data_IF_463811737545
#
_entry.id   IF_463811737545
#
_cell.length_a   1.000
_cell.length_b   1.000
_cell.length_c   1.000
_cell.angle_alpha   90.00
_cell.angle_beta   90.00
_cell.angle_gamma   90.00
#
_symmetry.space_group_name_H-M   'P 1'
#
loop_
_entity.id
_entity.type
_entity.pdbx_description
1 polymer ?
#
# COMPACT_ATOMS: atom_id res chain seq x y z
N UNK A 1 8.31 11.00 -54.10
CA UNK A 1 6.79 9.94 -54.12
C UNK A 1 7.43 8.55 -54.34
N UNK A 2 7.60 7.61 -53.50
CA UNK A 2 7.46 6.50 -53.03
C UNK A 2 7.93 5.84 -51.79
N UNK A 3 7.44 6.11 -50.84
CA UNK A 3 6.70 5.61 -49.32
C UNK A 3 6.29 4.27 -49.26
N UNK A 4 7.20 3.52 -49.26
CA UNK A 4 7.34 1.50 -49.13
C UNK A 4 6.85 1.17 -47.57
N UNK A 5 5.48 0.62 -47.78
CA UNK A 5 4.74 0.09 -46.93
C UNK A 5 5.42 -0.32 -45.33
N UNK A 6 5.07 0.33 -43.95
CA UNK A 6 5.62 -0.76 -43.41
C UNK A 6 4.47 -1.84 -42.79
N UNK A 7 4.65 -2.98 -43.05
CA UNK A 7 3.96 -4.42 -42.99
C UNK A 7 3.90 -4.36 -41.14
N UNK A 8 2.84 -4.77 -40.63
CA UNK A 8 2.84 -5.30 -39.51
C UNK A 8 2.90 -6.84 -39.29
N UNK A 9 3.24 -7.41 -38.68
CA UNK A 9 3.55 -8.95 -38.20
C UNK A 9 3.72 -8.89 -36.47
N UNK A 10 2.78 -9.05 -35.70
CA UNK A 10 2.43 -9.60 -34.39
C UNK A 10 2.84 -10.56 -34.41
N UNK A 11 4.01 -11.39 -34.34
CA UNK A 11 4.01 -12.48 -33.81
C UNK A 11 3.96 -12.41 -32.27
N UNK A 12 2.58 -13.41 -31.47
CA UNK A 12 2.37 -13.98 -30.27
C UNK A 12 2.71 -15.04 -29.81
N UNK A 13 4.13 -14.39 -29.33
CA UNK A 13 4.96 -15.67 -28.42
C UNK A 13 4.09 -15.94 -27.21
N UNK A 14 3.70 -17.80 -27.47
CA UNK A 14 3.00 -18.64 -27.16
C UNK A 14 3.89 -19.14 -25.74
N UNK A 15 3.32 -18.98 -24.91
CA UNK A 15 3.77 -20.37 -23.56
C UNK A 15 5.61 -20.24 -23.38
N UNK A 16 5.73 -19.74 -22.44
CA UNK A 16 6.56 -20.20 -21.26
C UNK A 16 6.06 -20.11 -20.14
N UNK A 17 4.91 -21.81 -19.59
CA UNK A 17 4.58 -21.85 -18.71
C UNK A 17 6.06 -22.31 -17.62
N UNK A 18 6.40 -21.16 -16.97
CA UNK A 18 7.61 -21.01 -15.86
C UNK A 18 6.63 -20.76 -14.35
N UNK A 19 7.08 -21.77 -13.50
CA UNK A 19 6.72 -21.54 -12.65
C UNK A 19 8.01 -20.45 -11.47
N UNK A 20 6.99 -19.25 -11.35
CA UNK A 20 8.34 -18.04 -10.85
C UNK A 20 7.30 -16.63 -11.00
N UNK A 21 5.98 -16.41 -10.16
CA UNK A 21 4.61 -15.79 -10.60
C UNK A 21 5.36 -13.95 -10.62
N UNK A 22 6.43 -13.68 -11.36
CA UNK A 22 6.74 -12.22 -11.71
C UNK A 22 4.99 -12.22 -11.78
N UNK A 23 4.37 -11.83 -10.75
CA UNK A 23 3.15 -10.93 -10.91
C UNK A 23 3.66 -9.33 -11.14
N UNK A 24 3.43 -8.95 -12.39
CA UNK A 24 3.61 -7.41 -13.03
C UNK A 24 2.22 -6.79 -11.89
N UNK A 25 3.42 -6.40 -10.77
CA UNK A 25 2.23 -5.33 -9.61
C UNK A 25 1.93 -4.16 -10.33
N UNK A 26 1.07 -4.13 -10.48
CA UNK A 26 0.27 -2.92 -11.30
C UNK A 26 1.34 -1.23 -10.29
N UNK A 27 1.80 -0.96 -11.08
CA UNK A 27 2.71 0.34 -10.75
C UNK A 27 0.82 1.03 -10.22
N UNK A 28 1.28 1.09 -8.57
CA UNK A 28 0.40 1.62 -8.17
C UNK A 28 0.54 3.18 -8.35
N UNK A 29 -0.59 3.59 -9.07
CA UNK A 29 -0.33 5.18 -9.15
C UNK A 29 -0.29 5.70 -8.07
N UNK A 30 1.13 6.71 -7.80
CA UNK A 30 1.24 7.13 -6.56
C UNK A 30 0.46 8.33 -6.49
N UNK A 31 0.05 8.63 -7.73
CA UNK A 31 -1.49 9.94 -7.79
C UNK A 31 -2.66 9.39 -7.19
N UNK A 32 -2.52 8.10 -7.21
CA UNK A 32 -4.00 7.60 -6.56
C UNK A 32 -4.20 7.01 -5.32
N UNK A 33 -2.66 7.20 -4.55
CA UNK A 33 -2.80 7.24 -3.17
C UNK A 33 -3.04 8.58 -2.09
N UNK A 34 -2.63 9.77 -3.05
CA UNK A 34 -2.89 11.11 -2.29
C UNK A 34 -4.43 11.08 -2.12
N UNK A 35 -4.61 11.33 -1.07
CA UNK A 35 -5.80 11.68 -0.48
C UNK A 35 -7.26 10.66 -0.45
N UNK A 36 -6.45 9.31 -0.72
CA UNK A 36 -7.15 8.19 -0.54
C UNK A 36 -6.56 7.61 1.09
N UNK A 37 -7.94 7.11 1.78
CA UNK A 37 -7.52 6.03 3.14
C UNK A 37 -7.22 4.67 2.58
N UNK A 38 -5.58 4.01 2.95
CA UNK A 38 -5.17 2.64 2.29
C UNK A 38 -5.66 2.15 3.75
N UNK A 39 -6.11 0.58 4.04
CA UNK A 39 -6.59 -0.38 4.87
C UNK A 39 -5.64 -1.21 5.04
N UNK A 40 -4.48 -1.16 6.14
CA UNK A 40 -3.43 -1.66 6.51
C UNK A 40 -3.58 -2.82 7.27
N UNK A 41 -2.72 -4.13 7.38
CA UNK A 41 -3.59 -4.99 8.07
C UNK A 41 -2.23 -5.11 9.54
N UNK A 42 -2.71 -4.16 9.98
CA UNK A 42 -2.45 -4.57 11.42
C UNK A 42 -2.88 -5.91 12.41
N UNK A 43 -1.54 -6.79 13.01
CA UNK A 43 -2.18 -7.92 13.87
C UNK A 43 -3.62 -7.46 14.77
N UNK A 44 -4.42 -8.28 15.51
CA UNK A 44 -5.33 -8.38 16.41
C UNK A 44 -4.72 -8.30 17.58
N UNK A 45 -4.81 -7.46 18.46
CA UNK A 45 -4.65 -8.02 20.13
C UNK A 45 -4.44 -9.11 20.26
N UNK A 46 -3.22 -9.69 20.86
CA UNK A 46 -3.26 -11.02 21.64
C UNK A 46 -4.41 -11.18 22.47
N UNK A 47 -4.43 -13.01 23.05
CA UNK A 47 -5.39 -12.53 24.42
C UNK A 47 -5.11 -12.00 25.49
N UNK A 48 -6.41 -11.39 26.22
CA UNK A 48 -6.30 -10.66 27.25
C UNK A 48 -6.03 -9.05 27.39
N UNK A 49 -5.76 -8.53 26.47
CA UNK A 49 -5.29 -7.20 26.05
C UNK A 49 -6.34 -7.01 25.07
N UNK A 50 -7.25 -4.94 24.99
CA UNK A 50 -7.88 -4.57 24.96
C UNK A 50 -7.44 -3.38 23.73
N UNK A 51 -7.96 -3.49 22.48
CA UNK A 51 -7.64 -2.80 21.67
C UNK A 51 -7.52 -1.24 21.68
N UNK A 52 -7.22 -0.11 21.36
CA UNK A 52 -7.99 1.44 21.16
C UNK A 52 -6.66 1.86 20.11
N UNK A 53 -7.18 2.86 19.22
CA UNK A 53 -6.57 3.65 17.99
C UNK A 53 -6.16 4.78 17.91
N UNK A 54 -4.92 5.25 17.86
CA UNK A 54 -4.58 6.88 17.68
C UNK A 54 -4.09 6.90 16.58
N UNK A 55 -4.66 8.19 15.56
CA UNK A 55 -4.10 8.96 14.90
C UNK A 55 -2.68 9.88 15.16
N UNK A 56 -1.51 9.22 14.14
CA UNK A 56 0.07 10.11 14.57
C UNK A 56 0.19 10.67 12.66
N UNK A 57 1.10 11.51 12.99
CA UNK A 57 1.06 12.04 12.14
C UNK A 57 2.89 11.80 11.45
N UNK A 58 2.78 11.00 10.27
CA UNK A 58 3.80 10.38 10.26
C UNK A 58 4.54 10.89 8.84
N UNK A 59 6.02 11.00 8.16
CA UNK A 59 6.69 11.25 7.38
C UNK A 59 6.80 9.93 6.17
N UNK A 60 5.68 9.38 5.82
CA UNK A 60 6.27 7.93 4.91
C UNK A 60 5.35 8.03 3.72
N UNK A 61 4.54 9.67 3.40
CA UNK A 61 4.37 9.09 1.47
C UNK A 61 5.87 9.75 0.69
N UNK A 62 5.40 9.56 -0.38
CA UNK A 62 6.71 9.92 -0.93
C UNK A 62 6.84 11.26 -1.78
N UNK A 63 5.79 11.85 -2.00
CA UNK A 63 5.61 13.02 -2.39
C UNK A 63 5.24 14.39 -1.56
N UNK A 64 3.94 14.32 -0.70
CA UNK A 64 3.35 15.23 0.40
C UNK A 64 4.27 14.93 1.76
N UNK A 65 5.08 14.13 1.95
CA UNK A 65 5.83 13.87 2.81
C UNK A 65 5.38 13.91 3.90
N UNK A 66 4.11 13.68 4.47
CA UNK A 66 3.43 13.73 5.52
C UNK A 66 2.44 12.60 5.44
N UNK A 67 1.87 12.10 6.48
CA UNK A 67 0.67 11.28 6.21
C UNK A 67 0.21 11.39 7.87
N UNK A 68 -1.25 10.99 7.82
CA UNK A 68 -2.68 10.76 9.26
C UNK A 68 -2.21 8.91 8.89
N UNK A 69 -1.67 8.71 10.02
CA UNK A 69 -1.41 6.99 10.09
C UNK A 69 -2.28 6.53 11.42
N UNK A 70 -3.35 5.81 11.40
CA UNK A 70 -4.01 4.99 12.23
C UNK A 70 -3.18 3.78 13.21
N UNK A 71 -2.82 3.70 14.23
CA UNK A 71 -2.11 2.66 14.79
C UNK A 71 -3.21 2.28 16.06
N UNK A 72 -3.12 0.69 15.58
CA UNK A 72 -3.65 -0.13 16.84
C UNK A 72 -2.97 0.19 18.00
N UNK A 73 -3.02 0.08 18.79
CA UNK A 73 -2.17 0.01 20.13
C UNK A 73 -3.26 -1.44 21.06
N UNK A 74 -2.52 -1.77 22.03
CA UNK A 74 -3.13 -3.11 22.87
C UNK A 74 -2.70 -2.83 24.67
N UNK A 75 -3.56 -2.98 24.64
CA UNK A 75 -3.04 -3.12 26.52
C UNK A 75 -4.23 -3.94 27.08
N UNK A 76 -3.31 -4.35 28.08
CA UNK A 76 -4.16 -5.05 29.92
C UNK A 76 -4.05 -4.45 30.66
N UNK A 77 -3.49 -3.26 30.46
CA UNK A 77 -3.71 -2.41 31.87
C UNK A 77 -2.02 -2.39 32.83
N UNK A 78 -1.63 -3.19 32.36
CA UNK A 78 -0.03 -3.33 32.78
C UNK A 78 1.19 -2.95 32.31
N UNK A 79 0.46 -3.38 30.68
CA UNK A 79 1.66 -3.34 29.87
C UNK A 79 0.59 -3.23 28.27
N UNK A 80 1.65 -2.51 27.61
CA UNK A 80 1.06 -1.57 26.17
C UNK A 80 2.40 -2.42 25.31
N UNK A 81 1.88 -2.09 23.82
CA UNK A 81 2.28 -2.48 22.56
C UNK A 81 1.67 -2.12 21.29
N UNK A 82 2.27 -1.09 20.29
CA UNK A 82 1.86 -1.22 19.22
C UNK A 82 1.75 -2.43 18.46
N UNK A 83 0.71 -3.22 17.58
CA UNK A 83 0.90 -3.50 16.85
C UNK A 83 0.55 -3.29 15.67
N UNK A 84 0.53 -2.33 15.71
CA UNK A 84 0.89 -1.70 13.72
C UNK A 84 0.09 -1.10 13.40
N UNK A 85 0.27 0.07 11.97
CA UNK A 85 -0.64 0.46 11.61
C UNK A 85 -1.69 -0.11 10.60
N UNK A 86 -3.40 0.89 11.22
CA UNK A 86 -4.74 0.05 10.52
C UNK A 86 -5.12 0.74 9.05
N UNK A 87 -4.70 1.63 9.26
CA UNK A 87 -5.17 3.18 8.24
C UNK A 87 -4.34 4.01 7.62
N UNK A 88 -3.83 4.13 6.42
CA UNK A 88 -3.07 5.86 6.52
C UNK A 88 -3.42 6.75 5.27
N UNK A 89 -3.77 8.03 5.25
CA UNK A 89 -3.84 8.64 4.47
C UNK A 89 -3.58 9.66 4.36
N UNK A 90 -2.91 9.91 3.12
CA UNK A 90 -1.88 11.45 2.61
C UNK A 90 -2.06 12.50 2.64
N UNK A 91 -1.30 13.50 3.14
CA UNK A 91 -1.98 14.56 2.95
C UNK A 91 -1.07 15.30 4.25
N UNK A 92 -1.82 16.31 4.45
CA UNK A 92 -1.49 17.52 5.83
C UNK A 92 -2.03 16.42 7.38
N UNK A 93 -1.04 16.67 8.11
CA UNK A 93 -1.81 16.20 9.00
C UNK A 93 -2.91 17.38 9.88
N UNK A 94 -3.79 16.22 10.52
CA UNK A 94 -4.86 16.76 11.18
C UNK A 94 -4.57 18.02 12.26
#
# INVERSE_FOLDING_TARGET
MRAKMIGGLLMLGLLSAGCGGAATEPAVDAEALEGQEQTLAAPACAAGYTEYLIWDCERTCPRSGNANVLNRYCTNGTDEYLAGAVSRSCGACY
#
